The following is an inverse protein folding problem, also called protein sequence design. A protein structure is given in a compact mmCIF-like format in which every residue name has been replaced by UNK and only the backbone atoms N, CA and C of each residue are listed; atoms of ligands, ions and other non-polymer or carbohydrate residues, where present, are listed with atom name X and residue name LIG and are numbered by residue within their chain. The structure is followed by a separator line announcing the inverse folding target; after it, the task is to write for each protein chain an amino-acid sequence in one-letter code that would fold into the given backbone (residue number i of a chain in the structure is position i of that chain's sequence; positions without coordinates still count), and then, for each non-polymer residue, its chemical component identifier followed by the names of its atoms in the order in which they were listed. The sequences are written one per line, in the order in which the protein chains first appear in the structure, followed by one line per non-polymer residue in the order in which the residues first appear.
data_IF_771129316622
#
_entry.id   IF_771129316622
#
_cell.length_a   1.000
_cell.length_b   1.000
_cell.length_c   1.000
_cell.angle_alpha   90.00
_cell.angle_beta   90.00
_cell.angle_gamma   90.00
#
_symmetry.space_group_name_H-M   'P 1'
#
loop_
_entity.id
_entity.type
_entity.pdbx_description
1 polymer ?
#
# COMPACT_ATOMS: atom_id res chain seq x y z
N UNK A 1 1.94 13.09 -28.33
CA UNK A 1 0.65 13.15 -26.78
C UNK A 1 1.40 14.13 -26.06
N UNK A 2 1.10 14.62 -25.03
CA UNK A 2 1.01 15.87 -24.40
C UNK A 2 2.03 15.46 -23.68
N UNK A 3 2.75 14.17 -23.01
CA UNK A 3 3.94 13.75 -22.35
C UNK A 3 5.19 13.70 -23.18
N UNK A 4 4.91 13.15 -24.90
CA UNK A 4 5.91 13.72 -25.57
C UNK A 4 6.26 15.61 -25.70
N UNK A 5 5.63 16.05 -25.76
CA UNK A 5 5.53 17.60 -25.65
C UNK A 5 6.21 18.14 -24.63
N UNK A 6 6.11 17.48 -23.39
CA UNK A 6 6.66 17.65 -22.02
C UNK A 6 8.06 17.49 -21.91
N UNK A 7 8.56 16.24 -22.72
CA UNK A 7 9.95 16.04 -22.61
C UNK A 7 9.99 15.06 -21.64
N UNK A 8 8.94 14.31 -21.22
CA UNK A 8 8.96 13.09 -20.15
C UNK A 8 9.99 11.42 -20.89
N UNK A 9 10.92 11.02 -20.40
CA UNK A 9 11.60 10.10 -20.75
C UNK A 9 10.83 9.06 -21.34
N UNK A 10 10.04 8.39 -20.59
CA UNK A 10 9.87 6.61 -20.58
C UNK A 10 8.54 6.90 -21.59
N UNK A 11 8.72 7.77 -22.68
CA UNK A 11 7.70 8.02 -23.62
C UNK A 11 8.31 8.19 -24.95
N UNK A 12 9.77 8.08 -25.07
CA UNK A 12 10.74 8.31 -26.40
C UNK A 12 11.57 7.22 -26.45
N UNK A 13 11.39 6.08 -27.22
CA UNK A 13 12.10 4.60 -26.84
C UNK A 13 13.55 5.21 -27.36
N UNK A 14 13.86 6.47 -28.12
CA UNK A 14 15.33 6.93 -28.25
C UNK A 14 15.86 7.59 -27.16
N UNK A 15 15.07 7.92 -26.17
CA UNK A 15 15.50 8.60 -24.69
C UNK A 15 16.08 7.62 -23.67
N UNK A 16 15.27 6.30 -23.74
CA UNK A 16 15.42 5.78 -23.12
C UNK A 16 16.68 4.59 -24.09
N UNK A 17 16.54 4.46 -24.81
CA UNK A 17 18.01 3.59 -25.20
C UNK A 17 19.78 4.74 -25.19
N UNK A 18 19.16 6.31 -25.10
CA UNK A 18 20.46 6.70 -24.84
C UNK A 18 20.63 6.94 -23.30
N UNK A 19 19.53 7.01 -22.57
CA UNK A 19 19.42 6.93 -21.00
C UNK A 19 20.15 5.06 -20.69
N UNK A 20 19.62 4.42 -21.13
CA UNK A 20 19.89 3.20 -20.74
C UNK A 20 21.45 2.19 -21.59
N UNK A 21 21.84 3.42 -22.56
CA UNK A 21 23.33 2.93 -22.85
C UNK A 21 24.09 4.02 -21.93
N UNK A 22 24.11 5.12 -21.35
CA UNK A 22 24.94 6.06 -20.20
C UNK A 22 24.98 5.15 -19.48
N UNK A 23 23.99 4.32 -18.55
CA UNK A 23 23.88 4.00 -17.59
C UNK A 23 25.15 2.32 -17.61
N UNK A 24 24.80 1.89 -18.76
CA UNK A 24 25.37 1.19 -18.78
C UNK A 24 26.81 1.67 -19.17
N UNK A 25 27.36 2.41 -19.78
CA UNK A 25 28.65 2.86 -19.66
C UNK A 25 29.32 3.13 -18.18
N UNK A 26 28.56 3.90 -17.51
CA UNK A 26 28.94 4.25 -16.17
C UNK A 26 29.22 2.79 -15.46
N UNK A 27 28.60 1.93 -15.62
CA UNK A 27 28.58 0.94 -14.42
C UNK A 27 29.97 0.33 -15.34
N UNK A 28 30.02 -0.19 -16.91
CA UNK A 28 31.25 -0.36 -17.46
C UNK A 28 32.73 0.19 -16.43
N UNK A 29 32.71 1.46 -16.84
CA UNK A 29 33.73 2.54 -16.50
C UNK A 29 33.60 2.42 -15.05
N UNK A 30 32.97 1.99 -14.12
CA UNK A 30 33.30 2.05 -12.78
C UNK A 30 33.60 0.44 -12.29
N UNK A 31 33.29 -0.35 -12.68
CA UNK A 31 33.93 -1.87 -12.76
C UNK A 31 34.92 -2.43 -13.62
N UNK A 32 36.07 -3.05 -12.68
CA UNK A 32 36.89 -3.89 -13.12
C UNK A 32 36.93 -5.03 -13.79
N UNK A 33 35.58 -6.18 -13.62
CA UNK A 33 34.99 -6.96 -14.18
C UNK A 33 33.52 -6.61 -14.68
N UNK A 34 33.00 -6.60 -15.66
CA UNK A 34 31.34 -6.48 -15.46
C UNK A 34 30.89 -8.15 -16.78
N UNK A 35 29.79 -8.61 -15.12
CA UNK A 35 29.24 -9.76 -16.21
C UNK A 35 27.87 -9.73 -16.33
N UNK A 36 27.69 -9.63 -17.69
CA UNK A 36 25.82 -9.26 -17.88
C UNK A 36 25.43 -10.70 -18.63
N UNK A 37 24.46 -11.11 -17.87
CA UNK A 37 23.63 -12.49 -17.83
C UNK A 37 22.12 -12.04 -18.22
N UNK A 38 21.72 -13.10 -19.57
CA UNK A 38 20.32 -13.25 -19.60
C UNK A 38 20.06 -14.70 -19.62
N UNK A 39 18.64 -15.22 -19.41
CA UNK A 39 17.82 -16.49 -19.88
C UNK A 39 17.89 -16.43 -21.01
N UNK A 40 18.10 -17.54 -21.57
CA UNK A 40 17.85 -17.60 -22.94
C UNK A 40 16.40 -18.21 -23.69
N UNK A 41 15.96 -18.69 -22.84
CA UNK A 41 14.16 -19.05 -22.76
C UNK A 41 13.26 -18.60 -21.55
N UNK A 42 12.37 -18.20 -21.82
CA UNK A 42 11.32 -17.58 -20.95
C UNK A 42 9.93 -18.25 -21.14
N UNK A 43 9.57 -19.21 -20.07
CA UNK A 43 7.82 -19.27 -20.55
C UNK A 43 8.20 -20.40 -22.00
N UNK A 44 9.23 -20.94 -22.73
CA UNK A 44 9.79 -21.44 -23.65
C UNK A 44 9.43 -20.81 -25.26
N UNK A 45 9.86 -19.40 -24.79
CA UNK A 45 10.01 -18.75 -26.09
C UNK A 45 11.29 -18.11 -25.57
N UNK A 46 12.05 -18.18 -26.91
CA UNK A 46 13.42 -17.59 -27.34
C UNK A 46 13.36 -15.77 -26.64
N UNK A 47 14.97 -15.68 -26.24
CA UNK A 47 15.14 -14.65 -25.20
C UNK A 47 16.43 -14.41 -26.11
N UNK A 48 16.87 -12.91 -26.36
CA UNK A 48 17.84 -12.24 -26.66
C UNK A 48 18.57 -11.13 -26.06
N UNK A 49 19.97 -11.30 -26.02
CA UNK A 49 20.78 -10.03 -24.82
C UNK A 49 20.10 -8.64 -25.54
N UNK A 50 19.90 -7.73 -24.72
CA UNK A 50 19.67 -6.90 -24.74
C UNK A 50 20.31 -6.04 -25.91
N UNK A 51 20.05 -5.26 -26.89
CA UNK A 51 20.65 -4.48 -28.07
C UNK A 51 21.75 -3.56 -27.34
N UNK A 52 21.43 -3.46 -26.08
CA UNK A 52 22.49 -2.08 -25.44
C UNK A 52 24.10 -3.27 -24.86
N UNK A 53 24.00 -4.32 -25.55
CA UNK A 53 24.92 -5.18 -25.35
C UNK A 53 25.72 -5.37 -26.32
N UNK A 54 24.84 -5.26 -27.86
CA UNK A 54 25.54 -5.86 -28.94
C UNK A 54 26.92 -5.56 -29.51
N UNK A 55 27.42 -5.98 -29.46
CA UNK A 55 29.20 -5.96 -29.38
C UNK A 55 29.85 -5.98 -28.66
N UNK A 56 29.39 -5.93 -27.12
CA UNK A 56 30.23 -5.99 -25.57
C UNK A 56 30.12 -7.22 -25.50
N UNK A 57 29.09 -8.40 -25.45
CA UNK A 57 28.55 -9.73 -25.45
C UNK A 57 30.17 -10.72 -25.82
N UNK A 58 31.25 -11.18 -24.78
CA UNK A 58 31.90 -12.32 -25.49
C UNK A 58 31.63 -13.55 -24.42
N UNK A 59 30.64 -14.22 -25.48
CA UNK A 59 29.47 -15.51 -25.15
C UNK A 59 31.04 -16.16 -23.87
N UNK A 60 29.86 -16.66 -23.24
CA UNK A 60 30.76 -18.14 -22.82
C UNK A 60 29.10 -18.99 -22.68
N UNK A 61 29.36 -20.18 -22.96
CA UNK A 61 27.59 -21.03 -23.04
C UNK A 61 28.56 -21.88 -21.89
N UNK A 62 29.52 -21.55 -21.25
CA UNK A 62 29.90 -22.24 -20.05
C UNK A 62 28.98 -22.21 -18.65
N UNK A 63 27.93 -23.48 -18.76
CA UNK A 63 27.25 -23.14 -17.36
C UNK A 63 28.01 -22.58 -15.93
N UNK A 64 27.95 -21.39 -15.51
CA UNK A 64 29.31 -20.91 -14.13
C UNK A 64 28.89 -21.59 -13.24
N UNK A 65 27.36 -22.06 -13.20
CA UNK A 65 26.76 -22.86 -11.96
C UNK A 65 26.46 -23.92 -13.00
N UNK A 66 27.28 -25.07 -12.34
CA UNK A 66 26.63 -27.04 -12.50
C UNK A 66 26.15 -26.91 -11.65
N UNK A 67 24.27 -27.08 -11.72
CA UNK A 67 23.55 -27.42 -10.33
C UNK A 67 24.03 -28.76 -9.31
N UNK A 68 24.02 -29.27 -10.25
CA UNK A 68 25.02 -30.93 -9.72
C UNK A 68 26.46 -30.69 -8.86
N UNK A 69 27.06 -30.04 -8.87
CA UNK A 69 27.89 -30.11 -8.23
C UNK A 69 27.51 -28.86 -6.69
N UNK A 70 26.61 -28.57 -6.96
CA UNK A 70 26.36 -27.51 -5.76
C UNK A 70 25.51 -28.76 -4.34
N UNK A 71 24.24 -29.57 -5.11
CA UNK A 71 23.36 -30.12 -4.91
C UNK A 71 24.51 -31.63 -4.23
N UNK A 72 25.17 -31.46 -3.48
CA UNK A 72 25.06 -32.21 -2.80
C UNK A 72 23.55 -32.95 -2.30
N UNK A 73 23.54 -34.45 -1.96
CA UNK A 73 22.08 -34.59 -0.82
C UNK A 73 21.99 -34.12 0.18
N UNK A 74 21.41 -32.60 -0.11
CA UNK A 74 20.64 -31.80 0.83
C UNK A 74 19.56 -33.03 2.12
N UNK A 75 20.25 -33.28 3.28
CA UNK A 75 19.82 -33.86 4.15
C UNK A 75 19.01 -32.25 4.82
N UNK A 76 17.32 -32.53 4.57
CA UNK A 76 16.90 -31.33 5.02
C UNK A 76 16.56 -31.45 6.48
N UNK A 77 17.10 -31.28 7.66
CA UNK A 77 16.72 -31.36 8.66
C UNK A 77 15.00 -30.62 9.09
N UNK A 78 14.55 -30.98 9.69
CA UNK A 78 13.02 -30.59 10.31
C UNK A 78 13.62 -29.93 11.52
N UNK A 79 13.48 -28.45 11.27
CA UNK A 79 14.06 -27.94 12.62
C UNK A 79 12.80 -28.23 13.55
N UNK A 80 13.23 -28.31 15.28
CA UNK A 80 12.30 -28.02 15.60
C UNK A 80 11.24 -26.92 16.10
N UNK A 81 9.97 -26.64 16.02
CA UNK A 81 9.15 -26.02 16.21
C UNK A 81 9.84 -25.43 17.95
N UNK A 82 10.32 -24.06 17.71
CA UNK A 82 10.96 -23.04 18.95
C UNK A 82 9.90 -22.44 19.11
N UNK A 83 9.56 -22.84 20.63
CA UNK A 83 8.49 -21.98 21.63
C UNK A 83 9.05 -20.62 21.90
N UNK A 84 10.88 -20.12 21.60
CA UNK A 84 11.59 -19.38 21.64
C UNK A 84 10.88 -17.98 21.03
N UNK A 85 10.08 -17.85 20.15
CA UNK A 85 9.53 -17.05 19.15
C UNK A 85 8.31 -15.63 20.10
N UNK A 86 8.15 -16.48 21.14
CA UNK A 86 6.96 -15.47 21.56
C UNK A 86 7.79 -14.36 22.16
N UNK A 87 6.94 -13.34 21.87
CA UNK A 87 7.23 -12.36 22.38
C UNK A 87 7.45 -11.76 23.94
N UNK A 88 8.50 -11.08 24.50
CA UNK A 88 8.47 -11.26 26.23
C UNK A 88 7.98 -10.14 26.46
N UNK A 89 8.43 -9.10 25.69
CA UNK A 89 7.31 -7.65 25.64
C UNK A 89 6.71 -6.85 24.95
N UNK A 90 5.66 -7.47 24.97
CA UNK A 90 4.74 -6.92 23.96
C UNK A 90 4.81 -5.09 23.41
N UNK A 91 5.90 -4.24 23.66
CA UNK A 91 6.01 -3.16 23.41
C UNK A 91 6.82 -2.89 21.90
N UNK A 92 6.15 -3.80 21.44
CA UNK A 92 6.54 -3.65 20.45
C UNK A 92 5.75 -2.47 19.80
N UNK A 93 6.27 -1.01 19.09
CA UNK A 93 5.75 -0.27 18.45
C UNK A 93 5.35 -1.18 16.80
N UNK A 94 4.26 -1.05 16.67
CA UNK A 94 3.14 -1.44 15.36
C UNK A 94 2.54 -0.53 15.23
N UNK A 95 2.10 -0.55 14.37
CA UNK A 95 0.89 0.71 13.43
C UNK A 95 -0.58 -0.40 13.23
N UNK A 96 -1.23 -0.27 12.25
CA UNK A 96 -1.81 -1.02 11.40
C UNK A 96 -1.53 -1.88 10.45
N UNK A 97 -0.42 -1.61 9.87
CA UNK A 97 0.84 -2.13 9.16
C UNK A 97 0.57 -3.88 9.64
N UNK A 98 1.12 -3.84 10.87
CA UNK A 98 1.49 -4.89 11.70
C UNK A 98 0.28 -6.13 12.31
N UNK A 99 -0.59 -5.37 11.63
CA UNK A 99 -2.06 -6.29 11.46
C UNK A 99 -2.39 -6.43 10.70
N UNK A 100 -2.57 -5.94 9.89
CA UNK A 100 -2.58 -6.08 7.82
C UNK A 100 -1.67 -6.91 7.66
N UNK A 101 -0.78 -7.48 7.87
CA UNK A 101 0.66 -8.27 7.60
C UNK A 101 0.77 -9.35 7.78
N UNK A 102 -0.01 -9.58 9.61
CA UNK A 102 -0.90 -10.33 10.38
C UNK A 102 -1.62 -11.40 9.48
N UNK A 103 -2.84 -10.41 9.24
CA UNK A 103 -4.04 -11.06 8.78
C UNK A 103 -3.26 -11.57 7.16
N UNK A 104 -2.86 -11.05 6.31
CA UNK A 104 -2.48 -11.10 4.91
C UNK A 104 -1.33 -12.43 5.20
N UNK A 105 -0.81 -12.56 5.51
CA UNK A 105 0.25 -13.82 5.98
C UNK A 105 0.74 -13.50 7.09
N UNK A 106 1.06 -14.88 8.63
CA UNK A 106 1.72 -14.71 9.63
C UNK A 106 3.47 -14.54 9.34
N UNK A 107 3.60 -15.39 8.43
CA UNK A 107 5.53 -15.40 8.11
C UNK A 107 5.72 -13.87 7.77
N UNK A 108 4.75 -13.21 6.46
CA UNK A 108 5.25 -11.63 6.15
C UNK A 108 5.52 -10.59 7.50
N UNK A 109 4.39 -10.58 8.73
CA UNK A 109 4.12 -9.73 10.03
C UNK A 109 5.35 -10.37 10.34
N UNK A 110 5.77 -11.57 10.78
CA UNK A 110 7.04 -11.92 11.14
C UNK A 110 8.03 -11.48 10.85
N UNK A 111 8.74 -11.68 9.27
CA UNK A 111 9.73 -10.62 8.77
C UNK A 111 9.61 -9.52 8.77
N UNK A 112 8.07 -8.76 8.64
CA UNK A 112 8.34 -7.34 8.37
C UNK A 112 8.81 -6.80 10.11
N UNK A 113 7.93 -7.20 10.73
CA UNK A 113 7.84 -6.62 12.35
C UNK A 113 8.73 -7.05 13.32
N UNK A 114 9.03 -8.49 13.33
CA UNK A 114 10.30 -9.10 14.35
C UNK A 114 11.35 -9.27 13.70
N UNK A 115 11.67 -9.65 12.35
CA UNK A 115 12.63 -9.57 11.98
C UNK A 115 13.38 -8.32 11.19
N UNK A 116 12.36 -7.27 11.14
CA UNK A 116 13.03 -5.71 10.67
C UNK A 116 13.29 -5.99 8.98
N UNK A 117 13.17 -6.65 8.15
CA UNK A 117 13.08 -6.77 6.99
C UNK A 117 12.43 -5.92 6.32
N UNK A 118 13.14 -4.63 5.74
CA UNK A 118 12.90 -3.67 4.64
C UNK A 118 12.20 -4.34 3.52
N UNK A 119 11.57 -3.48 2.82
CA UNK A 119 10.80 -3.86 1.81
C UNK A 119 12.42 -3.20 0.41
N UNK A 120 12.65 -4.33 -0.14
CA UNK A 120 13.20 -4.10 -1.86
C UNK A 120 12.66 -2.65 -2.36
N UNK A 121 13.27 -1.45 -2.01
CA UNK A 121 12.20 -0.47 -3.02
C UNK A 121 13.26 -0.54 -4.41
N UNK A 122 12.23 -0.60 -5.13
CA UNK A 122 12.86 -0.65 -6.91
C UNK A 122 13.32 0.75 -7.08
N UNK A 123 14.63 0.85 -7.62
CA UNK A 123 15.02 2.35 -8.29
C UNK A 123 13.82 2.96 -9.46
N UNK A 124 12.74 3.72 -8.95
CA UNK A 124 12.01 4.28 -9.56
C UNK A 124 12.43 5.61 -10.24
N UNK A 125 12.02 5.84 -11.64
CA UNK A 125 11.79 7.21 -12.01
C UNK A 125 10.66 8.04 -12.22
N UNK A 126 10.35 9.20 -11.68
CA UNK A 126 9.20 10.09 -11.43
C UNK A 126 8.94 9.83 -9.83
N UNK A 127 7.93 10.20 -9.98
CA UNK A 127 6.83 10.23 -8.49
C UNK A 127 6.17 8.79 -8.20
N UNK A 128 6.39 7.66 -6.64
CA UNK A 128 5.96 7.15 -7.13
C UNK A 128 4.61 7.12 -6.44
N UNK A 129 3.61 5.81 -6.24
CA UNK A 129 2.72 5.77 -6.26
C UNK A 129 2.35 6.26 -4.17
N UNK A 130 3.44 5.85 -3.54
CA UNK A 130 3.45 5.96 -1.87
C UNK A 130 3.08 7.48 -1.94
N UNK A 131 4.31 8.32 -2.83
CA UNK A 131 4.67 9.48 -2.53
C UNK A 131 3.94 10.63 -2.91
N UNK A 132 3.09 10.06 -3.97
CA UNK A 132 1.55 10.42 -4.58
C UNK A 132 0.59 10.92 -3.57
N UNK A 133 1.02 9.59 -3.05
CA UNK A 133 -0.28 9.43 -1.88
C UNK A 133 -0.36 10.24 -0.74
N UNK A 134 1.39 10.61 -0.60
CA UNK A 134 1.18 11.21 0.53
C UNK A 134 1.48 12.59 0.64
N UNK A 135 1.32 13.47 -1.26
CA UNK A 135 1.13 14.24 -1.23
C UNK A 135 -0.44 14.82 -1.05
N UNK A 136 -1.20 13.82 -1.69
CA UNK A 136 -2.48 13.58 -1.35
C UNK A 136 -2.96 13.70 0.19
N UNK A 137 -2.65 12.96 0.73
CA UNK A 137 -2.63 13.31 1.96
C UNK A 137 -2.77 14.73 2.79
N UNK A 138 -1.20 14.97 2.58
CA UNK A 138 -0.70 16.06 3.00
C UNK A 138 -1.64 16.95 2.50
N UNK A 139 -2.00 17.36 1.23
CA UNK A 139 -3.08 18.49 0.69
C UNK A 139 -4.45 18.30 1.54
N UNK A 140 -4.98 17.47 1.09
CA UNK A 140 -6.05 16.66 1.41
C UNK A 140 -6.09 17.37 3.83
N UNK A 141 -5.40 17.55 4.91
CA UNK A 141 -5.03 17.59 5.64
C UNK A 141 -5.05 19.12 5.60
N UNK A 142 -4.23 19.59 4.87
CA UNK A 142 -4.04 20.93 5.04
C UNK A 142 -5.62 21.91 4.51
N UNK A 143 -6.54 21.40 3.81
CA UNK A 143 -7.65 21.37 2.90
C UNK A 143 -8.78 21.46 4.46
N UNK A 144 -8.96 20.55 4.76
CA UNK A 144 -9.79 19.92 5.89
C UNK A 144 -9.33 21.04 7.28
N UNK A 145 -8.42 21.28 7.44
CA UNK A 145 -7.80 22.30 8.34
C UNK A 145 -8.49 23.65 7.98
N UNK A 146 -8.31 23.91 6.73
CA UNK A 146 -9.14 25.55 6.56
C UNK A 146 -11.28 25.34 6.61
N UNK A 147 -11.40 24.20 5.73
CA UNK A 147 -12.96 23.98 5.76
C UNK A 147 -13.64 23.58 6.83
N UNK A 148 -12.95 22.62 7.55
CA UNK A 148 -13.48 22.29 8.83
C UNK A 148 -14.67 21.50 9.01
N UNK A 149 -16.04 21.89 7.58
CA UNK A 149 -17.59 21.19 8.00
C UNK A 149 -17.90 21.63 6.88
N UNK A 150 -19.00 20.53 6.47
CA UNK A 150 -20.13 20.55 5.50
C UNK A 150 -20.35 22.09 4.99
N UNK A 151 -21.35 23.00 5.92
CA UNK A 151 -21.48 24.20 6.09
C UNK A 151 -19.97 25.15 5.56
N UNK A 152 -19.00 24.95 6.31
CA UNK A 152 -18.02 26.27 5.27
C UNK A 152 -17.37 25.64 3.99
N UNK A 153 -18.00 24.43 3.49
CA UNK A 153 -17.55 23.76 2.27
C UNK A 153 -18.84 24.65 1.16
N UNK A 154 -19.57 24.54 2.34
CA UNK A 154 -21.13 25.16 1.07
C UNK A 154 -21.07 26.58 1.05
N UNK A 155 -20.20 27.36 1.98
CA UNK A 155 -20.23 28.53 1.90
C UNK A 155 -18.88 29.64 1.13
N UNK A 156 -18.59 28.04 0.53
CA UNK A 156 -16.66 28.50 0.01
C UNK A 156 -17.10 28.52 -1.72
N UNK A 157 -17.03 30.14 -1.95
CA UNK A 157 -17.11 30.62 -3.34
C UNK A 157 -16.07 29.91 -4.26
N UNK A 158 -16.31 29.76 -5.42
CA UNK A 158 -15.80 29.54 -6.45
C UNK A 158 -13.67 29.85 -6.21
N UNK A 159 -14.00 30.89 -6.81
CA UNK A 159 -12.99 31.34 -6.88
C UNK A 159 -11.79 31.20 -5.73
N UNK A 160 -12.26 31.39 -4.47
CA UNK A 160 -11.54 30.95 -3.22
C UNK A 160 -10.85 29.68 -2.99
N UNK A 161 -12.47 28.53 -3.58
CA UNK A 161 -11.52 27.49 -3.92
C UNK A 161 -11.20 26.87 -4.33
N UNK A 162 -10.37 27.66 -5.53
CA UNK A 162 -9.82 27.18 -6.64
C UNK A 162 -8.39 27.79 -6.16
N UNK A 163 -7.95 29.24 -5.52
CA UNK A 163 -6.65 29.73 -4.81
C UNK A 163 -6.72 28.88 -3.90
N UNK A 164 -7.99 27.96 -2.92
CA UNK A 164 -6.88 27.46 -1.54
C UNK A 164 -6.68 25.88 -1.85
N UNK A 165 -7.21 25.52 -3.11
CA UNK A 165 -6.89 24.11 -3.48
C UNK A 165 -5.38 24.34 -3.95
N UNK A 166 -5.31 25.11 -4.64
CA UNK A 166 -3.42 25.25 -5.58
C UNK A 166 -2.67 25.97 -4.03
N UNK A 167 -3.00 26.42 -3.70
CA UNK A 167 -2.36 26.75 -2.19
C UNK A 167 -1.78 25.71 -1.58
N UNK A 168 -2.99 24.75 -1.11
CA UNK A 168 -2.59 23.46 -0.40
C UNK A 168 -2.03 22.42 -1.14
N UNK A 169 -2.23 22.20 -2.34
CA UNK A 169 -1.31 21.01 -2.94
C UNK A 169 0.36 21.61 -3.29
N UNK A 170 0.58 23.26 -3.65
CA UNK A 170 1.82 23.97 -3.94
C UNK A 170 2.37 23.35 -2.43
N UNK A 171 1.47 23.58 -1.00
CA UNK A 171 2.49 23.43 0.27
C UNK A 171 2.26 21.59 0.35
N UNK A 172 1.52 21.05 0.33
CA UNK A 172 1.43 19.73 0.16
C UNK A 172 3.12 19.60 -0.67
N UNK A 173 3.25 19.27 -2.03
CA UNK A 173 4.41 19.01 -2.62
C UNK A 173 5.58 19.62 -1.88
N UNK A 174 5.87 20.77 -1.47
CA UNK A 174 7.19 21.26 -0.44
C UNK A 174 6.81 20.79 0.70
N UNK A 175 6.55 20.29 1.36
CA UNK A 175 6.54 19.42 2.65
C UNK A 175 6.66 17.88 1.82
N UNK A 176 6.60 17.51 0.79
CA UNK A 176 6.65 15.85 0.64
C UNK A 176 8.04 15.93 0.14
N UNK A 177 8.54 17.11 -0.61
CA UNK A 177 9.85 17.16 -1.09
C UNK A 177 11.12 17.25 0.19
N UNK A 178 10.55 18.57 0.84
CA UNK A 178 11.64 18.61 2.19
C UNK A 178 11.73 17.21 3.20
N UNK A 179 10.64 16.15 3.09
CA UNK A 179 10.77 14.85 4.02
C UNK A 179 11.73 14.02 3.14
N UNK A 180 11.38 14.17 1.23
CA UNK A 180 12.71 12.90 0.84
C UNK A 180 14.14 14.05 0.97
N UNK A 181 14.37 15.16 1.17
CA UNK A 181 15.16 15.76 1.34
C UNK A 181 16.38 15.20 2.68
N UNK A 182 15.55 15.49 3.29
CA UNK A 182 15.67 14.87 5.33
C UNK A 182 15.92 13.28 5.05
N UNK A 183 15.60 12.97 3.88
CA UNK A 183 16.09 11.06 3.61
C UNK A 183 17.12 11.58 2.63
N UNK A 184 18.04 12.27 2.01
CA UNK A 184 18.93 12.12 1.22
C UNK A 184 18.67 12.05 -0.02
N UNK A 185 17.84 12.24 -0.56
CA UNK A 185 17.43 12.38 -2.09
C UNK A 185 16.15 13.69 -2.13
N UNK A 186 16.32 14.74 -3.32
CA UNK A 186 15.49 15.24 -4.35
C UNK A 186 14.23 14.54 -5.16
N UNK A 187 13.29 14.75 -4.58
CA UNK A 187 11.67 14.26 -5.43
C UNK A 187 11.97 14.84 -6.51
N UNK A 188 11.94 16.18 -6.59
CA UNK A 188 11.38 17.03 -7.46
C UNK A 188 12.58 16.83 -8.80
N UNK A 189 14.09 16.77 -8.37
CA UNK A 189 15.06 16.13 -9.38
C UNK A 189 14.98 14.81 -9.95
N UNK A 190 14.30 14.21 -9.10
CA UNK A 190 14.16 12.79 -9.63
C UNK A 190 12.62 12.81 -10.40
N UNK A 191 11.58 13.52 -10.57
CA UNK A 191 10.47 13.32 -11.07
C UNK A 191 11.20 14.06 -12.38
N UNK A 192 11.77 15.05 -12.61
CA UNK A 192 11.69 16.64 -13.42
C UNK A 192 10.55 17.04 -13.24
N UNK A 193 11.04 18.57 -14.27
CA UNK A 193 10.22 19.67 -13.92
C UNK A 193 8.55 19.86 -14.76
N UNK A 194 8.66 18.59 -15.73
CA UNK A 194 7.55 18.55 -16.35
C UNK A 194 6.31 17.52 -15.75
N UNK A 195 7.20 16.37 -15.06
CA UNK A 195 6.76 15.48 -14.22
C UNK A 195 5.95 16.45 -12.91
N UNK A 196 6.97 16.73 -11.98
CA UNK A 196 6.62 17.65 -11.19
C UNK A 196 5.12 18.46 -11.46
N UNK A 197 5.10 19.60 -12.23
CA UNK A 197 4.19 20.55 -12.67
C UNK A 197 2.92 19.63 -12.96
N UNK A 198 3.22 18.17 -13.80
CA UNK A 198 1.63 17.24 -14.25
C UNK A 198 1.16 16.74 -12.72
N UNK A 199 1.80 16.24 -12.19
CA UNK A 199 1.91 15.77 -10.92
C UNK A 199 0.69 16.86 -9.68
N UNK A 200 1.36 18.14 -10.07
CA UNK A 200 0.47 19.25 -9.50
C UNK A 200 -0.89 19.34 -9.96
N UNK A 201 -0.72 19.27 -11.29
CA UNK A 201 -2.42 19.97 -12.08
C UNK A 201 -3.16 18.64 -11.85
N UNK A 202 -2.94 17.03 -11.49
CA UNK A 202 -3.20 16.21 -11.17
C UNK A 202 -4.01 16.13 -9.53
N UNK A 203 -3.13 16.64 -8.82
CA UNK A 203 -3.39 17.16 -7.43
C UNK A 203 -4.84 17.55 -7.12
N UNK A 204 -4.71 19.00 -7.76
CA UNK A 204 -5.55 20.17 -8.04
C UNK A 204 -7.03 19.75 -8.64
N UNK A 205 -6.98 19.08 -9.56
CA UNK A 205 -7.78 18.94 -10.27
C UNK A 205 -9.12 17.19 -9.17
N UNK A 206 -7.61 16.19 -8.57
CA UNK A 206 -8.78 15.49 -7.71
C UNK A 206 -9.14 16.06 -6.30
N UNK A 207 -8.13 17.21 -6.00
CA UNK A 207 -8.91 17.92 -5.02
C UNK A 207 -10.62 18.78 -5.43
N UNK A 208 -10.55 19.07 -6.19
CA UNK A 208 -11.77 19.83 -6.89
C UNK A 208 -12.65 18.77 -7.40
N UNK A 209 -12.56 17.34 -7.67
CA UNK A 209 -13.38 16.55 -7.99
C UNK A 209 -13.60 16.00 -6.49
N UNK A 210 -13.06 15.93 -5.53
CA UNK A 210 -13.64 15.51 -4.31
C UNK A 210 -13.80 16.30 -3.63
N UNK A 211 -13.77 17.85 -3.69
CA UNK A 211 -14.81 18.57 -2.84
C UNK A 211 -16.39 18.66 -3.26
N UNK A 212 -16.39 18.27 -4.81
CA UNK A 212 -17.37 18.53 -5.46
C UNK A 212 -18.29 17.16 -4.84
N UNK A 213 -17.17 15.83 -4.89
CA UNK A 213 -18.63 15.04 -3.89
C UNK A 213 -18.85 14.91 -2.43
N UNK A 214 -17.98 15.82 -1.94
CA UNK A 214 -18.42 16.29 -0.32
C UNK A 214 -19.53 16.62 -0.29
N UNK A 215 -20.21 17.87 -1.29
CA UNK A 215 -20.96 18.69 -1.17
C UNK A 215 -22.33 17.79 -1.62
N UNK A 216 -21.83 17.15 -2.30
CA UNK A 216 -23.08 16.08 -2.68
C UNK A 216 -23.44 14.94 -1.29
N UNK A 217 -22.93 15.22 -0.14
CA UNK A 217 -23.43 13.99 1.34
C UNK A 217 -24.86 15.04 1.42
N UNK A 218 -25.12 14.33 2.01
CA UNK A 218 -26.93 14.58 2.38
C UNK A 218 -27.05 15.07 3.83
N UNK A 219 -26.05 14.44 4.50
CA UNK A 219 -25.44 14.36 5.96
C UNK A 219 -24.69 15.76 5.99
N UNK A 220 -24.83 16.85 7.21
CA UNK A 220 -24.04 17.65 7.32
C UNK A 220 -23.14 17.00 8.41
N UNK A 221 -21.62 17.78 8.48
CA UNK A 221 -20.52 16.97 9.44
C UNK A 221 -19.39 18.09 9.64
N UNK A 222 -19.14 17.68 10.86
CA UNK A 222 -17.64 18.48 11.23
C UNK A 222 -16.40 17.74 11.42
N UNK A 223 -15.67 18.61 11.07
CA UNK A 223 -14.36 17.25 10.73
C UNK A 223 -13.47 17.58 12.56
N UNK A 224 -13.34 16.68 13.38
CA UNK A 224 -13.50 16.49 14.74
C UNK A 224 -11.92 16.18 15.07
N UNK A 225 -11.53 15.46 14.22
CA UNK A 225 -10.23 14.87 14.16
C UNK A 225 -9.28 14.63 13.08
N UNK A 226 -8.10 14.52 12.75
CA UNK A 226 -7.18 14.54 11.88
C UNK A 226 -5.77 14.33 11.77
N UNK A 227 -4.88 13.49 11.53
CA UNK A 227 -3.69 13.16 11.85
C UNK A 227 -2.88 12.86 12.73
N UNK A 228 -4.33 12.92 14.07
CA UNK A 228 -3.49 13.16 15.61
C UNK A 228 -3.44 11.09 15.79
N UNK A 229 -2.24 10.83 16.84
CA UNK A 229 -1.55 9.87 17.24
C UNK A 229 -2.79 9.06 18.35
N UNK A 230 -3.54 8.17 17.89
CA UNK A 230 -3.85 7.44 19.25
C UNK A 230 -3.43 6.15 19.68
N UNK A 231 -3.66 5.52 20.53
CA UNK A 231 -3.13 4.52 20.83
C UNK A 231 -3.89 3.47 21.12
N UNK A 232 -4.08 2.66 20.81
CA UNK A 232 -5.08 1.17 20.95
C UNK A 232 -4.36 0.38 21.50
N UNK A 233 -4.94 -0.29 22.55
CA UNK A 233 -4.12 -2.35 22.98
C UNK A 233 -5.06 -2.97 23.05
N UNK A 234 -4.35 -3.56 22.20
CA UNK A 234 -4.94 -5.39 21.52
C UNK A 234 -4.55 -6.35 22.45
N UNK A 235 -4.48 -7.26 23.04
CA UNK A 235 -3.68 -8.55 23.18
C UNK A 235 -2.54 -7.90 24.09
N UNK A 236 -2.17 -7.05 24.97
CA UNK A 236 -1.10 -6.83 25.33
C UNK A 236 0.32 -5.65 24.27
N UNK A 237 -0.55 -5.70 22.60
CA UNK A 237 0.05 -4.68 22.01
C UNK A 237 -0.12 -3.06 22.17
N UNK A 238 0.72 -2.72 22.03
CA UNK A 238 0.53 -0.86 22.10
C UNK A 238 0.32 -0.61 20.45
N UNK A 239 -0.58 -0.16 19.58
CA UNK A 239 -1.06 0.01 18.68
C UNK A 239 -0.98 1.56 18.18
N UNK A 240 0.08 2.62 17.68
CA UNK A 240 -0.35 3.56 17.53
C UNK A 240 -0.97 3.72 16.15
N UNK A 241 -1.95 4.61 16.07
CA UNK A 241 -3.28 4.80 15.06
C UNK A 241 -3.66 5.98 15.11
N UNK A 242 -3.19 6.53 13.50
CA UNK A 242 -3.25 7.87 13.24
C UNK A 242 -4.53 7.47 11.88
N UNK A 243 -5.82 8.23 11.89
CA UNK A 243 -6.68 8.28 11.44
C UNK A 243 -6.67 9.94 10.31
N UNK A 244 -6.78 9.57 9.20
CA UNK A 244 -6.73 10.33 8.46
C UNK A 244 -7.51 11.84 8.35
N UNK A 245 -9.11 11.30 8.96
CA UNK A 245 -9.84 12.35 9.81
C UNK A 245 -10.88 11.67 9.85
N UNK A 246 -11.56 12.32 11.11
CA UNK A 246 -12.82 11.84 11.66
C UNK A 246 -13.94 12.92 11.69
N UNK A 247 -15.29 12.72 10.99
CA UNK A 247 -16.42 13.59 10.89
C UNK A 247 -17.20 13.22 12.02
N UNK A 248 -17.66 14.39 12.44
CA UNK A 248 -18.85 14.10 13.98
C UNK A 248 -20.32 14.71 13.12
N UNK A 249 -21.13 13.72 12.75
CA UNK A 249 -22.80 14.48 12.44
C UNK A 249 -23.16 14.96 13.38
N UNK A 250 -23.90 15.74 12.52
CA UNK A 250 -25.20 15.99 13.65
C UNK A 250 -26.22 15.52 14.77
N UNK A 251 -26.18 14.21 14.46
CA UNK A 251 -26.53 13.26 15.58
C UNK A 251 -25.51 13.29 16.87
N UNK A 252 -24.53 13.33 16.58
CA UNK A 252 -23.07 12.68 17.80
C UNK A 252 -22.47 11.53 17.07
N UNK A 253 -22.81 10.75 16.04
CA UNK A 253 -22.39 10.22 15.71
C UNK A 253 -20.74 9.94 14.78
N UNK A 254 -19.85 9.35 15.20
CA UNK A 254 -18.87 9.88 13.94
C UNK A 254 -18.81 8.42 12.98
N UNK A 255 -17.61 9.14 11.69
CA UNK A 255 -16.43 8.55 11.05
C UNK A 255 -15.89 8.27 10.66
N UNK A 256 -15.13 7.39 10.47
CA UNK A 256 -13.49 7.52 9.99
C UNK A 256 -13.74 7.36 8.70
N UNK A 257 -12.67 8.18 8.23
CA UNK A 257 -12.15 8.59 6.82
C UNK A 257 -10.79 8.24 6.78
N UNK A 258 -10.40 7.44 5.41
CA UNK A 258 -9.57 6.65 5.23
C UNK A 258 -8.94 7.32 3.37
N UNK A 259 -8.18 8.37 2.97
CA UNK A 259 -7.77 8.49 2.17
C UNK A 259 -6.97 7.36 1.08
N UNK A 260 -7.49 6.91 -0.07
CA UNK A 260 -7.10 5.63 -0.95
C UNK A 260 -6.95 6.21 -2.40
N UNK A 261 -5.82 6.24 -2.95
CA UNK A 261 -5.82 6.44 -4.27
C UNK A 261 -6.51 5.13 -5.08
N UNK A 262 -6.60 3.71 -4.71
CA UNK A 262 -7.34 2.96 -5.13
C UNK A 262 -8.14 2.47 -4.06
N UNK A 263 -9.58 2.28 -3.65
CA UNK A 263 -9.87 1.80 -2.46
C UNK A 263 -10.62 0.21 -2.29
N UNK A 264 -10.10 -0.77 -1.36
CA UNK A 264 -10.38 -1.74 -1.46
C UNK A 264 -11.62 -2.15 -1.17
N UNK A 265 -12.30 -3.24 -1.99
CA UNK A 265 -14.11 -3.45 -1.70
C UNK A 265 -13.99 -3.82 -0.07
N UNK A 266 -15.86 -2.92 0.33
CA UNK A 266 -16.25 -3.47 1.17
C UNK A 266 -16.09 -5.17 2.03
N UNK A 267 -15.60 -5.87 1.37
CA UNK A 267 -15.30 -7.26 1.79
C UNK A 267 -14.22 -7.63 2.55
N UNK A 268 -13.09 -6.72 1.85
CA UNK A 268 -11.78 -6.94 2.42
C UNK A 268 -11.41 -6.60 3.79
N UNK A 269 -12.92 -6.06 4.25
CA UNK A 269 -13.24 -5.21 5.78
C UNK A 269 -13.90 -6.68 6.93
N UNK A 270 -14.41 -7.88 5.93
CA UNK A 270 -15.08 -8.31 6.70
C UNK A 270 -14.03 -10.25 6.71
N UNK A 271 -14.59 -11.12 7.68
CA UNK A 271 -14.11 -12.48 8.02
C UNK A 271 -13.58 -12.45 8.96
N UNK A 272 -12.92 -13.62 8.94
CA UNK A 272 -11.84 -14.13 10.22
C UNK A 272 -10.53 -13.49 10.25
N UNK A 273 -10.23 -13.10 9.42
CA UNK A 273 -8.83 -12.24 9.07
C UNK A 273 -9.22 -11.25 7.40
N UNK A 274 -9.47 -9.87 7.95
CA UNK A 274 -9.75 -9.01 7.10
C UNK A 274 -8.57 -8.58 6.47
N UNK A 275 -8.39 -8.31 5.25
CA UNK A 275 -7.77 -8.05 4.67
C UNK A 275 -7.10 -6.75 4.45
N UNK A 276 -7.95 -5.86 5.14
CA UNK A 276 -7.79 -4.57 5.18
C UNK A 276 -8.55 -3.92 6.67
N UNK A 277 -8.03 -4.55 7.84
CA UNK A 277 -8.03 -4.46 9.20
C UNK A 277 -7.86 -2.71 10.00
N UNK A 278 -7.33 -2.08 8.73
CA UNK A 278 -6.86 -0.46 9.22
C UNK A 278 -8.13 0.67 9.96
N UNK A 279 -9.42 0.41 8.86
CA UNK A 279 -10.42 1.13 9.48
C UNK A 279 -10.98 0.63 10.20
N UNK A 280 -11.61 -0.72 10.14
CA UNK A 280 -11.69 -1.98 11.63
C UNK A 280 -11.45 -1.89 13.13
N UNK A 281 -10.12 -1.31 12.71
CA UNK A 281 -8.47 -1.04 14.04
C UNK A 281 -9.28 0.19 14.42
N UNK A 282 -9.64 1.56 13.59
CA UNK A 282 -9.80 2.76 14.00
C UNK A 282 -11.26 2.56 14.96
N UNK A 283 -12.69 2.11 14.29
CA UNK A 283 -13.77 1.68 14.93
C UNK A 283 -13.83 1.53 16.38
N UNK A 284 -12.61 0.80 16.46
CA UNK A 284 -12.47 0.34 18.40
C UNK A 284 -11.53 1.31 19.06
N UNK A 285 -11.56 2.59 18.40
CA UNK A 285 -10.85 3.37 19.41
C UNK A 285 -11.67 4.50 20.34
N UNK A 286 -12.93 4.51 19.51
CA UNK A 286 -14.65 5.07 20.40
C UNK A 286 -15.96 4.83 19.95
N UNK A 287 -16.55 4.48 20.79
CA UNK A 287 -17.79 3.79 20.34
C UNK A 287 -18.74 4.59 19.76
N UNK A 288 -18.37 5.80 19.74
CA UNK A 288 -19.30 6.98 19.10
C UNK A 288 -19.22 6.53 17.37
N UNK A 289 -17.63 6.20 17.26
CA UNK A 289 -17.23 5.34 15.54
C UNK A 289 -18.35 4.44 15.27
N UNK A 290 -19.36 5.37 14.08
CA UNK A 290 -20.99 4.49 13.83
C UNK A 290 -20.44 4.21 12.39
N UNK A 291 -19.59 4.33 11.76
CA UNK A 291 -18.85 4.29 10.07
C UNK A 291 -17.69 4.26 9.74
N UNK A 292 -16.96 3.43 8.75
CA UNK A 292 -15.97 3.58 8.06
C UNK A 292 -16.29 4.27 6.30
N UNK A 293 -15.41 4.57 6.22
CA UNK A 293 -15.11 5.13 4.95
C UNK A 293 -13.39 5.14 4.46
N UNK A 294 -13.61 4.52 3.22
CA UNK A 294 -12.58 4.85 2.21
C UNK A 294 -12.79 6.02 1.11
N UNK A 295 -11.73 7.01 1.46
CA UNK A 295 -12.69 8.40 0.49
C UNK A 295 -11.56 7.51 -0.85
N UNK A 296 -11.87 7.27 -2.29
CA UNK A 296 -11.16 7.11 -3.16
C UNK A 296 -10.81 8.13 -4.19
N UNK A 297 -9.72 8.78 -4.31
CA UNK A 297 -9.28 9.71 -5.63
C UNK A 297 -8.43 8.72 -6.42
N UNK A 298 -9.03 8.39 -7.39
CA UNK A 298 -8.60 7.61 -8.38
C UNK A 298 -8.10 8.77 -9.60
N UNK A 299 -6.62 8.39 -10.56
CA UNK A 299 -6.73 8.98 -11.51
C UNK A 299 -8.12 8.14 -12.76
N UNK A 300 -7.84 7.26 -12.32
CA UNK A 300 -8.70 6.43 -13.54
C UNK A 300 -9.96 6.25 -13.21
N UNK A 301 -10.46 6.18 -12.48
CA UNK A 301 -12.21 6.19 -11.57
C UNK A 301 -12.55 7.15 -11.31
N UNK A 302 -14.03 7.42 -11.04
CA UNK A 302 -14.50 8.46 -10.58
C UNK A 302 -14.26 8.84 -9.18
N UNK A 303 -13.79 9.63 -8.28
CA UNK A 303 -13.81 9.65 -6.90
C UNK A 303 -15.16 9.29 -6.15
N UNK A 304 -15.07 8.62 -5.28
CA UNK A 304 -16.40 8.12 -4.56
C UNK A 304 -15.82 7.97 -2.96
N UNK A 305 -17.04 7.18 -2.20
CA UNK A 305 -16.56 6.72 -0.87
C UNK A 305 -16.85 5.20 -0.84
N UNK A 306 -16.32 4.40 -0.57
CA UNK A 306 -16.64 3.17 -0.16
C UNK A 306 -16.58 2.75 1.29
N UNK A 307 -18.04 2.93 1.63
CA UNK A 307 -18.27 3.30 3.22
C UNK A 307 -18.62 1.90 3.91
N UNK A 308 -19.20 1.10 4.97
CA UNK A 308 -19.96 0.70 5.55
C UNK A 308 -20.07 1.77 7.10
N UNK A 309 -21.53 1.57 7.11
CA UNK A 309 -22.44 2.37 8.19
C UNK A 309 -23.83 2.46 7.86
N UNK A 310 -24.56 3.06 8.84
CA UNK A 310 -25.75 3.36 8.25
C UNK A 310 -26.25 4.70 8.66
N UNK A 311 -27.06 5.91 7.33
CA UNK A 311 -27.16 7.09 8.00
C UNK A 311 -26.15 8.24 7.41
N UNK A 312 -25.08 7.61 6.75
CA UNK A 312 -23.90 8.36 6.54
C UNK A 312 -23.95 9.99 6.11
N UNK A 313 -24.93 9.49 5.34
CA UNK A 313 -25.53 10.59 4.24
C UNK A 313 -24.53 10.39 3.06
N UNK A 314 -24.30 9.35 2.77
CA UNK A 314 -23.65 9.01 1.49
C UNK A 314 -24.43 8.76 0.06
N UNK A 315 -24.49 9.33 -1.00
CA UNK A 315 -24.98 9.57 -1.67
C UNK A 315 -25.58 8.07 -2.30
N UNK A 316 -24.46 7.23 -2.52
CA UNK A 316 -24.60 5.81 -2.66
C UNK A 316 -24.96 5.03 -1.92
N UNK A 317 -25.71 3.84 -1.31
CA UNK A 317 -25.71 3.22 -0.81
C UNK A 317 -26.29 3.39 1.11
N UNK A 318 -26.90 4.52 0.74
CA UNK A 318 -27.49 4.84 2.37
C UNK A 318 -28.48 4.76 2.54
N UNK A 319 -29.61 3.84 1.82
CA UNK A 319 -30.59 2.74 1.56
C UNK A 319 -30.75 1.00 1.97
N UNK A 320 -29.00 0.83 1.70
CA UNK A 320 -28.94 -0.76 2.21
C UNK A 320 -29.08 -0.49 4.05
N UNK A 321 -29.14 -0.99 4.36
CA UNK A 321 -29.32 -1.97 6.12
C UNK A 321 -27.88 -2.27 5.95
N UNK A 322 -27.38 -2.30 6.94
CA UNK A 322 -25.81 -3.14 7.43
C UNK A 322 -25.51 -4.39 7.23
N UNK A 323 -26.53 -5.21 7.01
CA UNK A 323 -26.83 -6.43 6.94
C UNK A 323 -26.77 -6.70 5.46
N UNK A 324 -27.00 -6.45 4.60
CA UNK A 324 -26.98 -5.90 3.24
C UNK A 324 -25.92 -5.63 2.69
N UNK A 325 -25.35 -4.86 3.17
CA UNK A 325 -23.62 -3.93 3.42
C UNK A 325 -22.52 -5.23 3.50
N UNK A 326 -22.77 -5.89 4.77
CA UNK A 326 -21.95 -6.84 5.34
C UNK A 326 -22.15 -8.53 4.28
N UNK A 327 -23.61 -8.40 3.80
CA UNK A 327 -23.94 -9.84 3.49
C UNK A 327 -24.73 -10.78 4.48
N UNK A 328 -25.31 -10.27 5.21
CA UNK A 328 -25.67 -10.90 6.53
C UNK A 328 -24.65 -11.44 7.06
N UNK A 329 -23.38 -10.73 7.55
CA UNK A 329 -22.40 -11.31 8.90
C UNK A 329 -22.47 -10.42 9.56
N UNK A 330 -23.07 -9.49 9.70
CA UNK A 330 -23.40 -8.67 10.96
C UNK A 330 -24.87 -7.60 10.71
N UNK A 331 -25.98 -7.75 11.02
CA UNK A 331 -27.51 -6.78 11.50
C UNK A 331 -27.04 -5.28 11.68
N UNK A 332 -26.59 -5.39 12.75
CA UNK A 332 -25.82 -3.87 13.61
C UNK A 332 -24.84 -3.29 13.76
N UNK A 333 -24.39 -2.34 13.76
CA UNK A 333 -22.99 -1.61 14.20
C UNK A 333 -22.31 -2.19 15.69
N UNK A 334 -22.48 -2.70 16.53
CA UNK A 334 -22.13 -2.79 17.59
C UNK A 334 -21.95 -4.82 17.33
N UNK A 335 -22.95 -5.23 16.82
CA UNK A 335 -22.40 -6.38 16.17
C UNK A 335 -21.23 -6.78 15.27
N UNK A 336 -20.92 -5.69 14.31
CA UNK A 336 -19.94 -5.98 13.13
C UNK A 336 -18.45 -5.47 14.13
N UNK A 337 -18.49 -4.95 14.92
CA UNK A 337 -17.68 -4.27 15.92
C UNK A 337 -17.14 -4.68 16.59
N UNK A 338 -18.18 -6.13 17.34
CA UNK A 338 -17.71 -7.02 18.57
C UNK A 338 -17.22 -8.14 17.69
N UNK A 339 -17.24 -8.17 16.36
CA UNK A 339 -16.63 -9.58 15.09
C UNK A 339 -15.30 -9.15 14.95
N UNK A 340 -15.09 -7.64 14.48
CA UNK A 340 -13.78 -7.23 14.62
C UNK A 340 -12.67 -7.42 15.69
N UNK A 341 -13.51 -7.03 16.53
CA UNK A 341 -12.64 -6.89 18.13
C UNK A 341 -12.23 -8.37 18.23
N UNK A 342 -12.92 -9.40 18.07
CA UNK A 342 -12.63 -10.57 17.94
C UNK A 342 -11.84 -10.93 17.04
N UNK A 343 -11.50 -11.13 16.07
CA UNK A 343 -10.45 -11.57 14.50
C UNK A 343 -9.54 -10.70 14.94
N UNK A 344 -9.54 -8.94 14.90
CA UNK A 344 -7.97 -8.45 15.58
C UNK A 344 -7.32 -8.90 16.97
N UNK A 345 -8.10 -8.99 18.43
CA UNK A 345 -7.04 -9.71 19.48
C UNK A 345 -6.69 -10.91 18.68
N UNK A 346 -7.83 -12.26 18.18
CA UNK A 346 -7.12 -13.38 17.85
C UNK A 346 -5.57 -13.24 16.92
N UNK A 347 -5.62 -11.84 15.51
CA UNK A 347 -4.54 -11.96 15.08
C UNK A 347 -3.11 -10.95 15.63
N UNK A 348 -3.40 -10.11 17.16
CA UNK A 348 -2.52 -9.53 17.70
C UNK A 348 -2.10 -10.96 18.85
N UNK A 349 -3.06 -12.05 19.01
CA UNK A 349 -2.19 -12.78 20.41
C UNK A 349 -1.39 -13.98 19.06
N UNK A 350 -1.81 -14.12 18.08
CA UNK A 350 -1.18 -15.16 16.93
C UNK A 350 0.35 -14.65 16.93
N UNK A 351 0.50 -13.41 16.70
CA UNK A 351 1.77 -12.53 16.07
C UNK A 351 2.69 -12.16 17.64
N UNK A 352 2.02 -11.88 18.63
CA UNK A 352 2.66 -12.16 19.89
C UNK A 352 3.71 -13.43 20.57
N UNK A 353 2.38 -14.73 20.09
CA UNK A 353 2.86 -16.14 20.56
C UNK A 353 4.38 -16.20 19.25
N UNK A 354 4.47 -15.77 17.92
CA UNK A 354 5.60 -15.66 17.33
C UNK A 354 4.73 -16.77 16.25
N UNK A 355 3.98 -16.73 15.62
CA UNK A 355 2.93 -16.98 14.47
C UNK A 355 3.88 -16.62 13.00
N UNK A 356 4.64 -18.04 12.85
CA UNK A 356 5.42 -17.48 11.57
C UNK A 356 5.19 -18.56 10.67
N UNK A 357 3.99 -18.61 10.28
CA UNK A 357 3.59 -19.95 9.27
C UNK A 357 3.22 -19.31 7.93
N UNK A 358 3.70 -20.21 6.82
CA UNK A 358 3.59 -19.67 5.74
C UNK A 358 2.13 -19.60 5.28
N UNK A 359 0.87 -19.33 5.31
CA UNK A 359 -0.07 -18.75 5.38
C UNK A 359 -0.95 -17.88 4.85
N UNK A 360 -0.55 -17.34 3.49
CA UNK A 360 -0.91 -16.47 2.80
C UNK A 360 -2.42 -16.39 2.52
N UNK A 361 -3.17 -15.48 2.80
CA UNK A 361 -4.52 -15.20 2.29
C UNK A 361 -4.39 -14.78 0.74
N UNK A 362 -5.72 -15.64 0.00
CA UNK A 362 -5.69 -15.03 -1.48
C UNK A 362 -5.03 -13.92 -1.87
N UNK A 363 -4.39 -13.55 -2.92
CA UNK A 363 -4.04 -12.04 -3.34
C UNK A 363 -2.75 -11.74 -2.70
N UNK A 364 -2.18 -12.08 -1.22
CA UNK A 364 -1.22 -12.39 -0.35
C UNK A 364 -0.30 -11.83 -0.71
N UNK A 365 -0.17 -13.21 -1.77
CA UNK A 365 1.43 -12.87 -2.76
C UNK A 365 1.84 -12.28 -3.91
N UNK A 366 1.10 -11.57 -4.82
CA UNK A 366 0.90 -10.91 -5.42
C UNK A 366 1.75 -9.81 -5.98
N UNK A 367 2.03 -8.82 -4.21
CA UNK A 367 3.22 -8.05 -4.47
C UNK A 367 3.85 -8.20 -3.33
N UNK A 368 4.12 -9.23 -2.85
CA UNK A 368 5.27 -10.16 -1.86
C UNK A 368 6.52 -9.85 -2.60
N UNK A 369 7.40 -9.18 -1.82
CA UNK A 369 8.91 -9.53 -1.66
C UNK A 369 9.85 -10.23 -0.96
N UNK A 370 8.82 -11.49 -0.31
CA UNK A 370 9.37 -12.33 0.55
C UNK A 370 9.59 -13.64 0.03
N UNK A 371 8.89 -13.80 -1.03
CA UNK A 371 8.87 -15.19 -1.68
C UNK A 371 9.51 -15.98 -1.59
N UNK A 372 11.49 -15.49 -2.25
CA UNK A 372 12.55 -16.08 -1.93
C UNK A 372 12.84 -16.47 -0.56
N UNK A 373 12.37 -15.51 0.39
CA UNK A 373 12.58 -16.39 2.15
C UNK A 373 11.39 -17.02 2.09
N UNK A 374 10.24 -17.25 2.34
CA UNK A 374 9.29 -18.29 2.26
C UNK A 374 8.96 -19.28 1.64
N UNK A 375 9.64 -19.52 0.33
CA UNK A 375 9.81 -20.25 -0.45
C UNK A 375 8.30 -20.71 -0.48
N UNK A 376 7.04 -20.24 -1.03
CA UNK A 376 5.94 -20.47 -1.31
C UNK A 376 6.19 -21.27 -2.42
N UNK A 377 6.88 -20.95 -3.31
CA UNK A 377 6.66 -21.64 -5.07
C UNK A 377 7.52 -22.97 -5.08
N UNK A 378 8.06 -23.32 -3.75
CA UNK A 378 8.75 -24.22 -3.96
C UNK A 378 7.60 -25.34 -3.42
N UNK A 379 6.90 -25.27 -2.86
CA UNK A 379 6.57 -26.16 -1.71
C UNK A 379 5.18 -26.97 -2.42
N UNK A 380 5.13 -25.68 -3.41
CA UNK A 380 3.99 -26.11 -4.30
C UNK A 380 4.60 -27.03 -5.59
N UNK A 381 5.96 -27.52 -5.32
CA UNK A 381 6.33 -28.66 -6.53
C UNK A 381 6.53 -29.79 -5.73
N UNK A 382 6.58 -29.90 -3.75
CA UNK A 382 6.75 -30.78 -3.60
C UNK A 382 5.38 -31.94 -3.17
N UNK A 383 4.63 -31.22 -3.84
CA UNK A 383 3.08 -31.56 -3.60
C UNK A 383 2.61 -32.86 -4.72
N UNK A 384 3.77 -33.09 -5.62
CA UNK A 384 3.22 -33.79 -7.16
C UNK A 384 4.68 -35.09 -6.59
N UNK A 385 4.44 -36.27 -6.02
CA UNK A 385 5.32 -37.07 -5.95
C UNK A 385 5.61 -38.30 -7.46
N UNK A 386 4.67 -37.84 -8.30
CA UNK A 386 5.08 -38.67 -9.75
C UNK A 386 5.67 -37.80 -10.35
N UNK A 387 6.28 -36.80 -9.97
CA UNK A 387 6.85 -35.70 -11.21
C UNK A 387 8.60 -36.43 -10.86
N UNK A 388 9.10 -37.03 -10.03
CA UNK A 388 10.54 -37.62 -9.64
C UNK A 388 10.38 -38.73 -10.29
N UNK A 389 9.90 -39.43 -10.73
CA UNK A 389 10.03 -40.64 -11.96
C UNK A 389 10.50 -40.55 -13.52
N UNK A 390 11.41 -40.31 -13.68
CA UNK A 390 12.22 -40.52 -14.51
C UNK A 390 12.39 -41.89 -14.90
N UNK A 391 12.59 -42.58 -15.97
CA UNK A 391 13.21 -44.27 -16.07
C UNK A 391 14.58 -44.44 -15.91
N UNK A 392 14.46 -45.18 -15.08
CA UNK A 392 16.11 -46.00 -15.00
C UNK A 392 16.97 -46.71 -15.69
#
# INVERSE_FOLDING_TARGET
TIQKSLGMADIDEGALIEEGSTLLQVWLAGSREAIASFHSTDQGLLQHASALLSGKVYSSTTSWFPPARWAGPLQLERAPEDESLRLETPETAGGTSLIRDQSACPFRAFARHRLNLPSLQPTLMGISASERGAILHEALFRLWRQIESSNKLSALLSADEQDLIEAVVSGAMQHTESACEARGYSLRERAGSACWQLEQQVCVDLLRQWLRRERERSASFRVVEMEQNQTLRVEGLSLTLRPDRIDELEDGRRAVIDYKTRAPSRTRWLGERPQEPQLPLYSLLDSSIQGIIYAELSTTDPVQFVALGEGLGLLKGDGKTLEQQTRGIAATWPELVAQWEVSLRRLAAEFIAGAATVTPQPGACDYCDLASLCRINELSVSADPEALGGPA
#
